data_IF_021918601487
#
_entry.id   IF_021918601487
#
_cell.length_a   1.000
_cell.length_b   1.000
_cell.length_c   1.000
_cell.angle_alpha   90.00
_cell.angle_beta   90.00
_cell.angle_gamma   90.00
#
_symmetry.space_group_name_H-M   'P 1'
#
loop_
_entity.id
_entity.type
_entity.pdbx_description
1 polymer ?
#
# COMPACT_ATOMS: atom_id res chain seq x y z
N UNK A 1 6.15 -10.92 9.21
CA UNK A 1 6.06 -11.26 8.16
C UNK A 1 5.87 -10.14 7.02
N UNK A 2 6.65 -9.79 6.30
CA UNK A 2 6.74 -8.56 5.11
C UNK A 2 6.17 -9.28 3.70
N UNK A 3 5.01 -8.25 3.43
CA UNK A 3 4.22 -8.94 2.12
C UNK A 3 4.64 -7.49 1.36
N UNK A 4 4.97 -7.96 -0.12
CA UNK A 4 4.75 -6.83 -0.97
C UNK A 4 3.86 -6.76 -2.23
N UNK A 5 3.36 -4.96 -1.77
CA UNK A 5 1.66 -5.18 -3.29
C UNK A 5 2.53 -4.19 -4.27
N UNK A 6 2.66 -4.63 -5.35
CA UNK A 6 2.78 -3.99 -6.95
C UNK A 6 1.70 -2.84 -6.93
N UNK A 7 2.03 -1.63 -6.84
CA UNK A 7 0.69 -0.53 -7.50
C UNK A 7 1.45 -0.08 -8.61
N UNK A 8 1.56 -0.43 -9.89
CA UNK A 8 1.43 -0.03 -11.04
C UNK A 8 1.15 1.85 -11.16
N UNK A 9 -0.20 1.91 -10.53
CA UNK A 9 -0.73 3.32 -10.43
C UNK A 9 0.15 4.61 -9.98
N UNK A 10 0.83 4.01 -9.50
CA UNK A 10 1.57 4.90 -8.25
C UNK A 10 3.01 5.52 -8.88
N UNK A 11 2.40 6.74 -9.41
CA UNK A 11 3.40 7.59 -10.91
C UNK A 11 4.11 8.90 -10.21
N UNK A 12 3.03 8.92 -8.90
CA UNK A 12 3.71 10.44 -8.45
C UNK A 12 3.44 10.57 -6.61
N UNK A 13 3.82 11.73 -6.49
CA UNK A 13 4.42 11.84 -4.95
C UNK A 13 2.67 11.83 -3.62
N UNK A 14 2.14 12.44 -4.89
CA UNK A 14 0.22 12.45 -4.51
C UNK A 14 0.03 11.40 -3.78
N UNK A 15 0.10 10.38 -5.32
CA UNK A 15 -0.43 8.39 -4.53
C UNK A 15 0.23 8.44 -3.92
N UNK A 16 2.16 8.70 -3.89
CA UNK A 16 2.32 7.75 -2.25
C UNK A 16 1.64 8.58 -1.29
N UNK A 17 1.46 9.79 -1.18
CA UNK A 17 1.15 10.16 0.36
C UNK A 17 -0.53 10.02 0.08
N UNK A 18 -1.09 9.89 -0.67
CA UNK A 18 -2.30 8.81 -0.30
C UNK A 18 -2.58 7.98 -0.04
N UNK A 19 -1.63 7.19 -0.26
CA UNK A 19 -1.39 5.83 0.02
C UNK A 19 -0.91 5.41 1.38
N UNK A 20 -0.02 6.37 1.46
CA UNK A 20 0.68 6.84 2.99
C UNK A 20 -0.41 7.06 4.13
N UNK A 21 -1.27 8.10 4.28
CA UNK A 21 -1.89 8.29 4.86
C UNK A 21 -3.30 7.25 5.07
N UNK A 22 -3.67 6.31 3.93
CA UNK A 22 -4.46 5.94 4.51
C UNK A 22 -4.03 4.36 4.95
N UNK A 23 -2.94 4.18 4.81
CA UNK A 23 -2.07 3.05 5.56
C UNK A 23 -2.15 3.59 7.10
N UNK A 24 -1.78 4.65 7.14
CA UNK A 24 -1.58 5.29 8.80
C UNK A 24 -3.27 5.11 9.27
N UNK A 25 -3.85 5.21 8.69
CA UNK A 25 -5.04 5.64 9.21
C UNK A 25 -5.09 4.47 9.40
N UNK A 26 -4.96 3.42 8.72
CA UNK A 26 -5.36 1.34 9.07
C UNK A 26 -4.69 1.24 10.03
N UNK A 27 -3.42 1.80 10.90
CA UNK A 27 -2.69 1.46 11.97
C UNK A 27 -1.91 0.59 11.18
N UNK A 28 -1.18 0.59 10.07
CA UNK A 28 -0.89 -0.37 9.70
C UNK A 28 1.08 -0.37 9.79
N UNK A 29 1.48 -1.35 9.56
CA UNK A 29 3.25 -0.94 9.36
C UNK A 29 2.98 -1.33 7.81
N UNK A 30 4.23 -0.27 7.65
CA UNK A 30 4.41 -0.37 5.41
C UNK A 30 5.56 0.51 5.60
N UNK A 31 6.12 0.27 4.05
CA UNK A 31 7.13 1.17 3.47
C UNK A 31 6.62 1.30 2.03
N UNK A 32 6.84 2.18 1.50
CA UNK A 32 6.56 2.67 0.40
C UNK A 32 7.58 3.21 -0.56
N UNK A 33 7.69 2.23 -1.67
CA UNK A 33 8.41 3.17 -2.69
C UNK A 33 8.20 3.27 -4.15
N UNK A 34 8.52 4.74 -4.55
CA UNK A 34 7.55 4.72 -5.53
C UNK A 34 8.79 4.16 -6.90
N UNK A 35 10.07 4.51 -6.49
CA UNK A 35 10.78 3.80 -7.48
C UNK A 35 10.32 2.43 -7.86
N UNK A 36 10.11 1.75 -6.94
CA UNK A 36 9.62 0.54 -7.34
C UNK A 36 8.38 0.08 -7.72
N UNK A 37 7.72 1.23 -7.10
CA UNK A 37 6.26 1.18 -7.54
C UNK A 37 5.13 0.03 -6.12
N UNK A 38 6.08 -0.26 -5.37
CA UNK A 38 5.94 -1.32 -4.75
C UNK A 38 5.09 -0.76 -2.71
N UNK A 39 4.75 -1.12 -2.45
CA UNK A 39 4.09 -1.04 -0.77
C UNK A 39 4.29 -2.11 -0.24
N UNK A 40 5.10 -2.20 0.95
CA UNK A 40 5.39 -3.31 1.63
C UNK A 40 5.19 -3.14 3.20
N UNK A 41 4.09 -4.55 3.32
CA UNK A 41 3.25 -4.45 4.45
C UNK A 41 3.83 -5.59 5.58
N UNK A 42 3.94 -4.89 6.94
CA UNK A 42 4.68 -5.66 7.98
C UNK A 42 3.99 -6.33 8.52
N UNK A 43 3.34 -7.42 8.94
CA UNK A 43 2.65 -8.39 9.62
C UNK A 43 2.08 -9.59 9.68
N UNK A 44 0.57 -9.62 9.85
CA UNK A 44 0.17 -10.70 9.37
C UNK A 44 -0.62 -10.52 8.19
N UNK A 45 -1.31 -11.61 7.32
CA UNK A 45 -2.40 -12.08 6.08
C UNK A 45 -3.41 -10.64 6.46
N UNK A 46 -4.13 -10.96 7.41
CA UNK A 46 -5.23 -9.18 7.65
C UNK A 46 -4.72 -8.22 7.60
N UNK A 47 -3.48 -7.79 8.01
CA UNK A 47 -3.01 -6.66 7.98
C UNK A 47 -2.59 -6.43 6.19
N UNK A 48 -2.57 -7.31 5.28
CA UNK A 48 -2.75 -7.54 4.00
C UNK A 48 -3.59 -7.06 3.49
N UNK A 49 -4.52 -7.67 4.02
CA UNK A 49 -5.98 -7.49 2.99
C UNK A 49 -6.40 -6.28 3.62
N UNK A 50 -6.32 -5.32 4.63
CA UNK A 50 -6.16 -4.34 4.83
C UNK A 50 -5.86 -3.43 4.14
N UNK A 51 -4.92 -3.57 3.86
CA UNK A 51 -3.90 -2.35 3.12
C UNK A 51 -4.32 -2.47 1.24
N UNK A 52 -4.52 -4.10 1.02
CA UNK A 52 -5.13 -3.80 0.07
C UNK A 52 -6.39 -3.28 -0.41
N UNK A 53 -7.32 -3.46 0.56
CA UNK A 53 -8.43 -2.95 0.59
C UNK A 53 -8.13 -1.21 0.45
N UNK A 54 -7.92 -0.53 1.63
CA UNK A 54 -7.33 0.67 1.33
C UNK A 54 -6.95 1.25 0.05
N UNK A 55 -6.38 0.53 -0.70
CA UNK A 55 -5.66 0.90 -1.77
C UNK A 55 -6.75 0.65 -3.06
N UNK A 56 -7.26 -0.26 -3.06
CA UNK A 56 -8.56 -0.21 -4.02
C UNK A 56 -9.54 1.12 -3.29
N UNK A 57 -9.59 1.20 -2.76
CA UNK A 57 -10.99 2.45 -2.49
C UNK A 57 -10.06 3.77 -2.98
N UNK A 58 -8.93 3.67 -2.97
CA UNK A 58 -8.26 4.75 -3.17
C UNK A 58 -8.59 4.76 -5.17
N UNK A 59 -9.26 4.10 -5.50
CA UNK A 59 -9.02 3.51 -6.57
C UNK A 59 -7.36 3.11 -7.83
N UNK A 60 -6.56 2.32 -6.55
CA UNK A 60 -5.39 1.89 -7.46
C UNK A 60 -5.68 -0.03 -7.74
N UNK A 61 -4.82 -0.38 -8.79
CA UNK A 61 -5.27 -1.46 -8.94
C UNK A 61 -3.98 -2.46 -8.09
N UNK A 62 -4.10 -3.45 -6.93
CA UNK A 62 -2.52 -3.32 -5.76
C UNK A 62 -2.50 -5.10 -6.53
N UNK A 63 -1.61 -5.44 -6.93
CA UNK A 63 -0.91 -6.86 -7.35
C UNK A 63 0.01 -7.70 -6.17
N UNK A 64 -0.54 -8.35 -5.33
CA UNK A 64 0.17 -9.50 -4.75
C UNK A 64 1.02 -10.17 -4.91
#
# INVERSE_FOLDING_TARGET
>A
MEFKIKVEDMHCEHCVKRIDTALEEAGLSYDISLEDKTVSITGCEKCLEKAVSALEDLGFTPEV
#
